data_IF_455860394999
#
_entry.id   IF_455860394999
#
_cell.length_a   1.000
_cell.length_b   1.000
_cell.length_c   1.000
_cell.angle_alpha   90.00
_cell.angle_beta   90.00
_cell.angle_gamma   90.00
#
_symmetry.space_group_name_H-M   'P 1'
#
loop_
_entity.id
_entity.type
_entity.pdbx_description
1 polymer ?
#
# COMPACT_ATOMS: atom_id res chain seq x y z
N UNK A 1 17.23 -12.02 -19.12
CA UNK A 1 16.54 -11.94 -17.54
C UNK A 1 15.21 -10.88 -17.61
N UNK A 2 14.24 -11.81 -17.04
CA UNK A 2 12.95 -10.75 -17.82
C UNK A 2 12.79 -10.33 -16.54
N UNK A 3 12.55 -8.82 -16.90
CA UNK A 3 12.44 -7.78 -15.10
C UNK A 3 11.40 -7.34 -15.07
N UNK A 4 10.23 -8.35 -14.97
CA UNK A 4 9.12 -8.10 -14.27
C UNK A 4 8.65 -8.03 -13.09
N UNK A 5 7.53 -6.58 -13.34
CA UNK A 5 7.74 -5.31 -12.43
C UNK A 5 7.60 -5.37 -10.89
N UNK A 6 8.07 -5.08 -10.12
CA UNK A 6 7.95 -4.82 -8.89
C UNK A 6 6.37 -3.75 -9.00
N UNK A 7 6.29 -3.25 -9.03
CA UNK A 7 4.59 -2.72 -9.14
C UNK A 7 3.48 -3.78 -9.45
N UNK A 8 3.62 -4.46 -10.17
CA UNK A 8 2.50 -5.45 -10.31
C UNK A 8 2.43 -6.28 -8.88
N UNK A 9 3.74 -7.03 -8.56
CA UNK A 9 3.52 -7.43 -7.35
C UNK A 9 2.61 -6.68 -5.61
N UNK A 10 3.02 -5.32 -6.21
CA UNK A 10 2.00 -4.23 -5.15
C UNK A 10 0.82 -3.96 -5.85
N UNK A 11 0.81 -3.96 -7.00
CA UNK A 11 -0.62 -4.15 -7.48
C UNK A 11 -1.85 -5.48 -7.13
N UNK A 12 -1.02 -6.69 -7.37
CA UNK A 12 -1.69 -7.73 -6.40
C UNK A 12 -2.10 -7.88 -4.79
N UNK A 13 -0.55 -7.18 -4.17
CA UNK A 13 -0.80 -7.37 -2.90
C UNK A 13 -2.16 -6.32 -2.38
N UNK A 14 -2.18 -5.29 -3.41
CA UNK A 14 -3.39 -4.37 -3.05
C UNK A 14 -4.74 -5.01 -2.87
N UNK A 15 -5.13 -5.88 -4.21
CA UNK A 15 -6.26 -6.32 -4.32
C UNK A 15 -6.42 -7.65 -2.88
N UNK A 16 -5.47 -7.87 -2.41
CA UNK A 16 -5.72 -9.01 -1.22
C UNK A 16 -5.61 -8.17 -0.11
N UNK A 17 -4.93 -7.06 0.20
CA UNK A 17 -5.31 -6.10 1.30
C UNK A 17 -6.75 -5.73 0.79
N UNK A 18 -7.20 -5.02 0.23
CA UNK A 18 -8.52 -4.53 0.06
C UNK A 18 -9.62 -5.92 0.43
N UNK A 19 -9.23 -6.70 0.03
CA UNK A 19 -10.27 -8.28 0.21
C UNK A 19 -10.33 -8.38 1.87
N UNK A 20 -8.41 -8.48 2.54
CA UNK A 20 -8.92 -8.43 3.76
C UNK A 20 -9.62 -7.25 4.77
N UNK A 21 -9.57 -6.06 4.32
CA UNK A 21 -10.50 -4.82 4.97
C UNK A 21 -12.23 -5.51 4.47
N UNK A 22 -12.28 -5.56 3.36
CA UNK A 22 -13.87 -6.07 3.51
C UNK A 22 -14.18 -7.67 4.01
N UNK A 23 -13.53 -8.40 4.54
CA UNK A 23 -13.43 -9.69 5.76
C UNK A 23 -13.49 -9.32 6.85
N UNK A 24 -13.10 -8.09 7.14
CA UNK A 24 -12.89 -7.38 8.95
C UNK A 24 -14.03 -7.01 8.73
N UNK A 25 -15.37 -5.88 7.68
CA UNK A 25 -16.27 -5.07 7.72
C UNK A 25 -17.44 -6.13 7.60
N UNK A 26 -17.37 -7.77 7.12
CA UNK A 26 -18.46 -8.44 7.31
C UNK A 26 -19.06 -8.59 8.57
N UNK A 27 -17.87 -8.15 9.75
CA UNK A 27 -18.29 -8.40 10.94
C UNK A 27 -18.58 -9.75 12.12
N UNK A 28 -18.07 -11.00 10.74
CA UNK A 28 -18.09 -12.66 11.01
C UNK A 28 -17.24 -12.72 12.92
N UNK A 29 -17.71 -14.01 13.10
CA UNK A 29 -17.06 -14.31 14.24
C UNK A 29 -15.80 -14.51 13.54
N UNK A 30 -13.97 -13.83 14.38
CA UNK A 30 -13.28 -14.27 13.78
C UNK A 30 -12.51 -13.73 12.45
N UNK A 31 -13.47 -13.11 11.98
CA UNK A 31 -12.87 -12.29 10.80
C UNK A 31 -12.11 -10.96 10.86
N UNK A 32 -11.79 -10.52 12.21
CA UNK A 32 -10.79 -9.59 12.62
C UNK A 32 -9.62 -9.84 12.31
N UNK A 33 -8.94 -11.65 12.95
CA UNK A 33 -8.12 -12.07 13.20
C UNK A 33 -7.66 -12.55 11.91
N UNK A 34 -8.40 -13.47 11.30
CA UNK A 34 -8.15 -13.73 9.45
C UNK A 34 -7.88 -12.42 8.86
N UNK A 35 -8.39 -10.98 8.76
CA UNK A 35 -8.61 -10.22 8.21
C UNK A 35 -6.73 -9.48 8.92
N UNK A 36 -6.85 -9.16 9.76
CA UNK A 36 -5.06 -8.89 10.29
C UNK A 36 -4.38 -9.44 10.13
N UNK A 37 -4.18 -10.52 9.83
CA UNK A 37 -3.26 -11.70 9.39
C UNK A 37 -2.67 -11.25 8.16
N UNK A 38 -3.88 -11.42 7.18
CA UNK A 38 -3.72 -11.09 6.11
C UNK A 38 -3.07 -9.63 5.38
N UNK A 39 -3.84 -8.66 6.13
CA UNK A 39 -3.58 -7.73 6.17
C UNK A 39 -1.88 -6.92 6.56
N UNK A 40 -1.50 -7.65 7.64
CA UNK A 40 -0.17 -7.19 8.14
C UNK A 40 1.03 -7.82 7.41
N UNK A 41 0.77 -9.27 6.62
CA UNK A 41 1.40 -9.70 5.62
C UNK A 41 1.59 -9.15 4.69
N UNK A 42 0.44 -8.21 3.63
CA UNK A 42 0.25 -8.01 2.73
C UNK A 42 1.37 -6.26 2.94
N UNK A 43 1.14 -5.70 3.88
CA UNK A 43 1.60 -4.73 4.35
C UNK A 43 3.23 -4.59 4.45
N UNK A 44 4.09 -5.31 4.72
CA UNK A 44 5.31 -6.14 4.77
C UNK A 44 5.59 -6.22 3.54
N UNK A 45 5.09 -6.67 2.53
CA UNK A 45 5.94 -6.68 1.56
C UNK A 45 5.58 -5.43 0.71
N UNK A 46 4.81 -4.54 0.59
CA UNK A 46 4.42 -3.18 0.24
C UNK A 46 5.66 -2.20 0.76
N UNK A 47 6.06 -2.53 1.96
CA UNK A 47 7.34 -1.58 2.44
C UNK A 47 8.44 -1.85 2.30
N UNK A 48 8.80 -3.87 1.57
CA UNK A 48 9.79 -3.92 1.19
C UNK A 48 9.76 -3.46 0.13
N UNK A 49 9.15 -3.65 -0.88
CA UNK A 49 9.09 -3.16 -2.58
C UNK A 49 9.28 -1.47 -2.64
N UNK A 50 8.49 -0.72 -1.28
CA UNK A 50 8.60 0.99 -1.45
C UNK A 50 9.79 1.56 -1.44
N UNK A 51 10.66 0.69 -0.55
CA UNK A 51 12.08 1.28 -0.13
C UNK A 51 12.92 1.14 -1.25
N UNK A 52 13.14 -0.16 -2.34
CA UNK A 52 13.99 0.24 -3.18
C UNK A 52 13.68 0.53 -4.50
N UNK A 53 12.34 0.99 -4.50
CA UNK A 53 11.11 1.91 -5.41
C UNK A 53 11.92 3.41 -5.19
N UNK A 54 11.73 3.65 -4.05
CA UNK A 54 11.95 4.96 -3.76
C UNK A 54 13.44 5.23 -3.99
N UNK A 55 14.42 5.15 -3.85
CA UNK A 55 15.79 4.79 -3.86
C UNK A 55 16.28 4.85 -5.66
N UNK A 56 15.49 4.01 -6.13
CA UNK A 56 15.50 3.88 -7.61
C UNK A 56 14.75 5.36 -8.52
N UNK A 57 13.80 5.81 -8.29
CA UNK A 57 13.10 6.82 -8.67
C UNK A 57 13.95 8.64 -8.11
N UNK A 58 13.91 8.88 -6.79
CA UNK A 58 14.74 9.94 -6.14
C UNK A 58 16.41 9.48 -6.41
N UNK A 59 16.78 8.67 -6.56
CA UNK A 59 18.39 8.58 -6.12
C UNK A 59 18.93 8.85 -4.77
N UNK A 60 19.77 8.34 -4.63
CA UNK A 60 20.84 8.23 -2.98
C UNK A 60 20.69 9.39 -2.61
N UNK A 61 21.00 10.95 -3.36
CA UNK A 61 21.28 12.08 -2.69
C UNK A 61 20.65 12.82 -1.61
N UNK A 62 18.82 12.91 -1.98
CA UNK A 62 18.37 13.73 -0.86
C UNK A 62 17.09 12.14 -0.31
N UNK A 63 17.46 10.76 -0.64
CA UNK A 63 16.44 9.96 -0.04
C UNK A 63 15.85 9.92 1.10
N UNK A 64 17.00 10.20 2.28
CA UNK A 64 16.62 10.41 4.17
C UNK A 64 15.56 11.35 3.97
N UNK A 65 16.17 12.52 3.38
CA UNK A 65 14.81 13.52 3.53
C UNK A 65 13.62 13.58 2.90
N UNK A 66 13.15 12.29 1.83
CA UNK A 66 12.19 12.40 1.06
C UNK A 66 11.49 11.10 1.93
N UNK A 67 12.40 10.41 2.30
CA UNK A 67 11.69 9.17 3.30
C UNK A 67 11.20 9.08 4.67
N UNK A 68 12.05 10.52 5.22
CA UNK A 68 11.12 10.88 6.50
C UNK A 68 10.07 11.57 5.86
N UNK A 69 10.29 11.96 5.04
CA UNK A 69 8.68 12.51 4.47
C UNK A 69 7.36 11.72 4.01
N UNK A 70 7.92 10.71 3.69
CA UNK A 70 6.73 9.37 3.45
C UNK A 70 6.98 8.65 4.77
N UNK A 71 7.81 8.77 5.29
CA UNK A 71 7.16 8.13 6.77
C UNK A 71 6.04 8.68 7.78
N UNK A 72 5.85 10.05 7.60
CA UNK A 72 4.86 10.78 8.43
C UNK A 72 3.79 10.74 7.87
N UNK A 73 3.50 10.02 6.56
CA UNK A 73 2.01 8.74 6.74
C UNK A 73 1.52 8.46 7.65
N UNK A 74 2.53 7.98 8.54
CA UNK A 74 2.20 6.50 9.68
C UNK A 74 1.57 7.37 10.73
N UNK A 75 2.15 8.59 11.17
CA UNK A 75 1.16 9.14 12.64
C UNK A 75 0.18 10.13 12.03
N UNK A 76 0.10 10.25 10.84
CA UNK A 76 -0.93 11.13 10.39
C UNK A 76 -2.29 10.16 9.96
N UNK A 77 -1.82 9.02 9.30
CA UNK A 77 -2.88 8.04 9.39
C UNK A 77 -3.65 7.87 10.52
N UNK A 78 -2.23 7.44 11.68
CA UNK A 78 -2.84 6.91 12.91
C UNK A 78 -4.46 8.18 13.77
N UNK A 79 -3.17 9.39 13.56
CA UNK A 79 -4.14 10.49 14.08
C UNK A 79 -5.42 10.26 13.69
N UNK A 80 -5.47 10.57 12.17
CA UNK A 80 -6.57 10.47 11.38
C UNK A 80 -7.54 9.21 11.53
N UNK A 81 -7.40 8.00 11.62
CA UNK A 81 -8.19 6.76 12.01
C UNK A 81 -8.79 6.39 13.37
N UNK A 82 -7.67 6.53 14.14
CA UNK A 82 -7.42 6.29 15.65
C UNK A 82 -8.07 7.31 16.61
N UNK A 83 -7.17 8.63 16.22
CA UNK A 83 -7.70 9.90 17.31
C UNK A 83 -8.69 10.07 16.89
N UNK A 84 -8.95 11.07 15.66
CA UNK A 84 -10.26 11.56 14.83
C UNK A 84 -11.52 10.32 14.88
N UNK A 85 -11.59 10.07 13.88
CA UNK A 85 -12.21 8.66 13.00
C UNK A 85 -13.18 8.37 14.53
N UNK A 86 -12.08 7.36 15.35
CA UNK A 86 -12.58 6.72 16.42
C UNK A 86 -13.39 7.76 17.69
N UNK A 87 -12.89 8.64 17.68
CA UNK A 87 -13.37 9.82 18.40
C UNK A 87 -14.88 10.52 18.15
N UNK A 88 -14.95 10.62 17.04
CA UNK A 88 -16.06 10.88 16.00
C UNK A 88 -17.58 9.46 16.60
N UNK A 89 -17.01 8.67 16.10
CA UNK A 89 -17.74 7.61 16.37
C UNK A 89 -18.32 6.99 17.85
N UNK A 90 -17.21 7.36 19.01
CA UNK A 90 -17.44 6.77 20.37
C UNK A 90 -18.40 8.30 20.31
N UNK A 91 -17.90 9.05 20.30
CA UNK A 91 -18.85 10.74 20.73
C UNK A 91 -20.49 10.34 19.80
N UNK A 92 -20.38 9.81 18.79
CA UNK A 92 -22.12 9.62 18.23
C UNK A 92 -22.65 8.02 18.81
N UNK A 93 -22.15 7.15 19.32
CA UNK A 93 -22.38 6.07 19.93
C UNK A 93 -23.11 6.31 21.61
N UNK A 94 -21.90 7.40 22.15
CA UNK A 94 -22.26 7.54 23.39
C UNK A 94 -23.58 8.61 23.46
N UNK A 95 -24.05 9.47 22.05
CA UNK A 95 -25.28 10.28 22.50
C UNK A 95 -26.40 9.19 22.08
N UNK A 96 -25.96 8.14 21.40
CA UNK A 96 -27.35 7.29 21.24
C UNK A 96 -27.70 5.69 21.77
N UNK A 97 -27.18 5.71 22.80
CA UNK A 97 -27.43 4.62 23.70
C UNK A 97 -28.41 5.01 24.82
N UNK A 98 -29.64 4.83 24.98
CA UNK A 98 -30.29 4.80 26.10
C UNK A 98 -30.48 4.00 27.36
N UNK A 99 -29.10 3.15 27.18
CA UNK A 99 -28.62 2.62 28.57
C UNK A 99 -27.70 2.25 29.17
N UNK A 100 -26.93 3.27 29.06
CA UNK A 100 -25.40 3.82 29.84
C UNK A 100 -24.09 2.89 29.57
N UNK A 101 -24.51 2.35 28.88
CA UNK A 101 -23.24 1.26 28.31
C UNK A 101 -22.30 1.67 27.09
N UNK A 102 -21.53 2.73 27.85
CA UNK A 102 -21.16 3.49 26.98
C UNK A 102 -19.55 3.27 25.90
N UNK A 103 -19.54 1.70 25.75
CA UNK A 103 -18.34 1.58 24.75
C UNK A 103 -19.01 0.65 24.00
N UNK A 104 -18.05 0.62 22.45
CA UNK A 104 -18.91 0.09 21.65
C UNK A 104 -17.41 -0.48 20.95
N UNK A 105 -17.09 -2.19 21.03
CA UNK A 105 -15.66 -2.45 21.05
C UNK A 105 -16.25 -3.84 20.07
N UNK A 106 -15.11 -4.02 18.96
CA UNK A 106 -15.43 -5.01 17.67
C UNK A 106 -15.84 -4.93 16.37
N UNK A 107 -16.16 -5.66 15.48
CA UNK A 107 -15.76 -5.18 14.12
C UNK A 107 -16.99 -4.90 13.71
N UNK A 108 -18.06 -4.87 14.60
CA UNK A 108 -19.80 -4.17 14.14
C UNK A 108 -19.09 -2.94 14.56
N UNK A 109 -18.52 -2.28 15.43
CA UNK A 109 -18.26 -0.79 15.58
C UNK A 109 -17.39 -0.27 15.06
N UNK A 110 -15.93 -0.89 14.28
CA UNK A 110 -15.18 -0.51 13.39
C UNK A 110 -15.59 -0.89 11.94
N UNK A 111 -16.34 -0.91 11.46
CA UNK A 111 -16.85 -1.56 10.40
C UNK A 111 -16.76 -0.37 9.30
N UNK A 112 -17.48 0.97 9.74
CA UNK A 112 -17.37 2.52 9.00
C UNK A 112 -15.78 2.68 8.53
N UNK A 113 -14.61 2.61 9.78
CA UNK A 113 -12.76 2.81 9.15
C UNK A 113 -13.00 1.22 8.52
N UNK A 114 -13.00 0.41 8.37
CA UNK A 114 -12.85 -0.76 7.48
C UNK A 114 -13.29 -0.65 5.53
N UNK A 115 -14.37 0.22 5.90
CA UNK A 115 -14.62 0.43 4.78
C UNK A 115 -13.96 1.18 3.95
N UNK A 116 -13.96 2.77 4.83
CA UNK A 116 -13.19 3.58 4.74
C UNK A 116 -11.84 3.11 4.27
N UNK A 117 -10.88 2.24 4.88
CA UNK A 117 -9.75 1.60 4.50
C UNK A 117 -10.04 1.01 3.05
N UNK A 118 -10.57 0.09 2.94
CA UNK A 118 -11.29 -0.68 1.53
C UNK A 118 -11.13 0.41 0.41
N UNK A 119 -11.86 1.64 0.75
CA UNK A 119 -11.93 2.51 -0.32
C UNK A 119 -10.72 3.19 -0.64
N UNK A 120 -9.45 2.86 0.39
CA UNK A 120 -8.33 3.85 0.03
C UNK A 120 -7.37 3.18 -0.90
N UNK A 121 -7.65 1.57 -0.53
CA UNK A 121 -7.42 0.54 -1.31
C UNK A 121 -7.66 0.51 -2.53
N UNK A 122 -8.52 0.73 -2.79
CA UNK A 122 -9.29 0.59 -4.16
C UNK A 122 -8.42 2.33 -5.09
N UNK A 123 -8.39 3.22 -4.27
CA UNK A 123 -7.63 4.38 -4.82
C UNK A 123 -6.24 3.88 -5.26
N UNK A 124 -5.75 3.93 -3.53
CA UNK A 124 -4.12 3.33 -4.38
C UNK A 124 -3.94 2.03 -5.02
N UNK A 125 -4.89 1.38 -5.37
CA UNK A 125 -4.67 0.55 -6.72
C UNK A 125 -4.42 1.29 -8.01
N UNK A 126 -5.78 2.33 -7.83
CA UNK A 126 -5.74 2.92 -9.29
C UNK A 126 -3.65 3.76 -8.91
N UNK A 127 -3.63 4.30 -8.38
CA UNK A 127 -2.35 5.46 -8.15
C UNK A 127 -1.00 3.98 -8.72
N UNK A 128 -0.85 2.79 -8.11
CA UNK A 128 -0.21 1.62 -8.03
C UNK A 128 -0.34 1.40 -9.97
N UNK A 129 -1.55 0.92 -10.48
CA UNK A 129 -1.58 1.09 -11.87
C UNK A 129 -1.03 2.47 -12.64
N UNK A 130 -1.01 3.74 -12.46
CA UNK A 130 -1.05 4.89 -12.89
C UNK A 130 0.74 4.55 -13.22
N UNK A 131 1.13 4.59 -11.92
CA UNK A 131 2.39 4.57 -11.59
C UNK A 131 3.34 3.49 -12.57
N UNK A 132 2.44 2.24 -12.23
CA UNK A 132 3.01 1.33 -12.98
C UNK A 132 2.98 1.60 -14.58
N UNK A 133 1.51 2.37 -15.44
CA UNK A 133 1.79 2.69 -16.60
C UNK A 133 2.91 3.75 -16.53
N UNK A 134 3.50 4.76 -15.84
CA UNK A 134 4.13 5.42 -16.06
C UNK A 134 5.97 5.06 -16.10
N UNK A 135 6.29 4.09 -15.01
CA UNK A 135 6.92 2.96 -15.09
C UNK A 135 7.31 2.33 -15.96
N UNK A 136 6.00 1.89 -16.88
CA UNK A 136 6.29 1.06 -18.10
C UNK A 136 7.24 1.54 -19.38
N UNK A 137 7.08 3.06 -19.34
CA UNK A 137 7.98 4.05 -20.25
C UNK A 137 9.15 4.21 -20.58
N UNK A 138 9.91 3.81 -18.83
CA UNK A 138 10.99 4.50 -17.93
C UNK A 138 11.63 2.69 -18.02
N UNK A 139 10.72 1.69 -17.58
CA UNK A 139 11.45 0.14 -18.45
C UNK A 139 11.46 -0.20 -19.45
N UNK A 140 10.94 0.18 -20.57
CA UNK A 140 10.86 -0.06 -21.78
C UNK A 140 12.21 0.68 -22.13
N UNK A 141 12.15 1.84 -21.83
CA UNK A 141 13.92 2.45 -22.18
C UNK A 141 15.20 1.79 -21.56
N UNK A 142 14.91 1.41 -20.30
CA UNK A 142 15.80 0.60 -19.51
C UNK A 142 16.15 -0.66 -20.33
N UNK A 143 15.36 -1.19 -20.89
CA UNK A 143 15.50 -2.79 -21.73
C UNK A 143 15.41 -2.30 -22.90
N UNK A 144 15.33 -1.42 -23.28
CA UNK A 144 15.94 -0.76 -24.65
C UNK A 144 17.63 -0.26 -24.87
N UNK A 145 18.21 0.46 -23.61
CA UNK A 145 19.03 0.75 -23.40
C UNK A 145 19.98 -0.39 -23.06
N UNK A 146 19.64 -1.61 -22.10
CA UNK A 146 20.48 -2.42 -22.03
C UNK A 146 20.66 -3.33 -23.37
N UNK A 147 19.22 -3.41 -24.07
CA UNK A 147 19.59 -4.32 -25.54
C UNK A 147 20.99 -3.34 -26.39
N UNK A 148 20.70 -2.23 -26.15
CA UNK A 148 21.74 -1.62 -27.19
C UNK A 148 23.33 -1.61 -26.66
N UNK A 149 23.40 -2.07 -25.30
CA UNK A 149 24.94 -1.87 -24.73
C UNK A 149 25.19 -3.68 -24.73
N UNK A 150 24.00 -4.14 -24.91
CA UNK A 150 24.83 -6.11 -25.28
C UNK A 150 24.56 -6.11 -26.49
N UNK A 151 24.21 -5.18 -27.29
CA UNK A 151 24.67 -4.89 -29.20
C UNK A 151 25.72 -4.55 -29.79
N UNK A 152 26.28 -3.55 -28.52
CA UNK A 152 27.32 -2.88 -28.30
C UNK A 152 28.52 -4.02 -27.79
N UNK A 153 28.53 -4.58 -27.15
CA UNK A 153 29.16 -5.37 -26.17
C UNK A 153 29.47 -6.56 -27.52
N UNK A 154 28.55 -7.36 -27.94
CA UNK A 154 28.66 -8.28 -28.76
C UNK A 154 29.52 -7.67 -30.39
N UNK A 155 29.10 -6.38 -31.02
CA UNK A 155 29.47 -6.01 -32.05
C UNK A 155 31.12 -5.63 -31.14
N UNK A 156 31.98 -5.33 -30.29
CA UNK A 156 33.23 -5.45 -29.98
C UNK A 156 33.62 -6.44 -29.53
N UNK A 157 33.10 -7.96 -29.32
CA UNK A 157 33.48 -9.34 -29.23
C UNK A 157 33.99 -9.93 -30.52
N UNK A 158 33.22 -8.93 -31.60
CA UNK A 158 33.54 -10.01 -33.00
C UNK A 158 34.42 -9.06 -33.92
N UNK A 159 34.73 -8.29 -33.43
CA UNK A 159 35.84 -7.42 -33.73
C UNK A 159 37.79 -8.08 -33.32
N UNK A 160 37.61 -8.45 -32.26
CA UNK A 160 38.73 -9.02 -31.85
C UNK A 160 38.65 -10.51 -31.84
#
# INVERSE_FOLDING_TARGET
KSATPRPMWNAASQIVMAAGYIIMAMALPGSLYIGSIVVGMCYGVRIAVSVPTASELFGLRYYGLIYNILILNLPLGSFLFSGLLAGILYDREATSGAGGFNTCVGAHCYRLVFLIMAVACVIGFGLDLLLSFRMKDVYLKIQATKKARAEKESAFSARN
#
